data_IF_175735637342
#
_entry.id   IF_175735637342
#
_cell.length_a   1.000
_cell.length_b   1.000
_cell.length_c   1.000
_cell.angle_alpha   90.00
_cell.angle_beta   90.00
_cell.angle_gamma   90.00
#
_symmetry.space_group_name_H-M   'P 1'
#
loop_
_entity.id
_entity.type
_entity.pdbx_description
1 polymer ?
#
# COMPACT_ATOMS: atom_id res chain seq x y z
N UNK A 1 -9.37 4.62 13.86
CA UNK A 1 -9.09 6.06 12.81
C UNK A 1 -8.52 4.97 11.49
N UNK A 2 -9.73 4.97 11.08
CA UNK A 2 -9.82 3.65 9.98
C UNK A 2 -9.15 4.43 8.34
N UNK A 3 -8.13 5.16 8.32
CA UNK A 3 -7.42 6.26 7.56
C UNK A 3 -6.97 5.18 6.01
N UNK A 4 -7.35 5.35 4.86
CA UNK A 4 -6.52 5.15 3.89
C UNK A 4 -5.35 5.45 3.73
N UNK A 5 -4.35 4.66 3.83
CA UNK A 5 -3.28 5.42 3.16
C UNK A 5 -2.75 5.46 1.87
N UNK A 6 -2.35 6.83 2.14
CA UNK A 6 -1.67 6.76 0.22
C UNK A 6 -0.31 7.26 0.26
N UNK A 7 0.50 6.17 -0.26
CA UNK A 7 2.27 6.29 -0.82
C UNK A 7 2.32 6.76 -1.84
N UNK A 8 3.25 7.40 -2.50
CA UNK A 8 3.67 8.31 -3.57
C UNK A 8 4.62 6.87 -4.42
N UNK A 9 5.58 6.36 -3.73
CA UNK A 9 6.50 5.81 -3.99
C UNK A 9 6.03 4.13 -3.79
N UNK A 10 6.29 3.05 -4.66
CA UNK A 10 6.94 1.43 -4.02
C UNK A 10 7.67 1.19 -3.29
N UNK A 11 9.24 2.10 -3.41
CA UNK A 11 10.24 1.90 -1.88
C UNK A 11 9.54 2.57 -0.91
N UNK A 12 9.06 3.98 -0.95
CA UNK A 12 8.23 4.02 0.34
C UNK A 12 7.19 2.91 1.22
N UNK A 13 6.42 2.29 0.69
CA UNK A 13 5.94 1.51 0.74
C UNK A 13 6.84 -0.16 1.47
N UNK A 14 7.58 -0.23 0.60
CA UNK A 14 8.78 -1.04 0.99
C UNK A 14 9.65 -0.90 2.33
N UNK A 15 9.75 0.40 2.39
CA UNK A 15 10.68 0.66 4.01
C UNK A 15 9.47 0.53 4.82
N UNK A 16 8.24 1.04 4.71
CA UNK A 16 7.01 0.86 5.33
C UNK A 16 6.82 -0.83 5.77
N UNK A 17 6.85 -1.58 5.51
CA UNK A 17 6.75 -3.15 5.23
C UNK A 17 5.69 -3.86 4.56
N UNK A 18 5.62 -2.87 3.96
CA UNK A 18 4.46 -3.23 2.79
C UNK A 18 4.67 -4.45 1.51
N UNK A 19 3.98 -5.28 1.39
CA UNK A 19 4.10 -6.04 0.30
C UNK A 19 3.18 -5.49 -1.13
N UNK A 20 3.78 -5.59 -2.14
CA UNK A 20 2.64 -5.54 -3.27
C UNK A 20 1.81 -6.37 -3.22
N UNK A 21 0.01 -6.05 -3.20
CA UNK A 21 -0.73 -6.93 -3.66
C UNK A 21 -1.27 -7.13 -4.96
N UNK A 22 -1.85 -5.72 -5.15
CA UNK A 22 -1.96 -5.77 -6.92
C UNK A 22 -1.77 -4.46 -7.37
N UNK A 23 -2.14 -4.64 -9.11
CA UNK A 23 -2.22 -2.89 -9.75
C UNK A 23 -3.48 -3.33 -10.30
N UNK A 24 -4.00 -2.00 -9.71
CA UNK A 24 -5.00 -1.14 -10.45
C UNK A 24 -5.24 -0.52 -11.73
N UNK A 25 -6.16 -1.12 -12.92
CA UNK A 25 -5.72 -0.78 -13.87
C UNK A 25 -5.23 1.06 -14.53
N UNK A 26 -5.74 1.39 -13.51
CA UNK A 26 -5.48 3.25 -13.46
C UNK A 26 -3.81 3.67 -12.69
N UNK A 27 -2.93 2.70 -12.64
CA UNK A 27 -2.24 2.90 -12.36
C UNK A 27 -1.54 3.34 -10.86
N UNK A 28 -2.13 2.32 -9.73
CA UNK A 28 -2.14 2.76 -8.57
C UNK A 28 -1.81 1.21 -8.68
N UNK A 29 -0.95 0.59 -6.83
CA UNK A 29 -0.52 -0.18 -6.97
C UNK A 29 -1.25 -0.32 -5.30
N UNK A 30 -2.05 -1.20 -5.28
CA UNK A 30 -2.48 -2.15 -4.56
C UNK A 30 -1.47 -2.73 -3.28
N UNK A 31 -1.16 -2.20 -1.86
CA UNK A 31 0.23 -2.87 -1.11
C UNK A 31 -0.83 -3.28 0.26
N UNK A 32 0.06 -4.29 0.87
CA UNK A 32 -0.96 -4.73 2.20
C UNK A 32 0.63 -5.26 3.01
N UNK A 33 -0.18 -5.18 4.43
CA UNK A 33 0.90 -5.10 5.40
C UNK A 33 0.21 -6.16 6.20
N UNK A 34 0.82 -7.22 7.04
CA UNK A 34 0.65 -7.94 8.37
C UNK A 34 0.59 -6.59 9.42
N UNK A 35 -0.46 -6.46 10.57
CA UNK A 35 -0.33 -5.99 11.69
C UNK A 35 -0.92 -6.75 12.64
N UNK A 36 -0.56 -6.65 13.69
CA UNK A 36 -1.16 -7.27 14.99
C UNK A 36 -2.52 -7.24 15.11
N UNK A 37 -3.03 -6.21 14.26
CA UNK A 37 -4.87 -5.53 14.19
C UNK A 37 -5.11 -6.34 12.98
N UNK A 38 -4.50 -7.08 12.34
CA UNK A 38 -4.93 -7.71 11.26
C UNK A 38 -4.24 -6.95 10.11
N UNK A 39 -4.99 -7.24 9.13
CA UNK A 39 -4.45 -6.81 7.38
C UNK A 39 -4.34 -4.97 7.35
N UNK A 40 -3.15 -4.20 6.76
CA UNK A 40 -3.30 -2.94 6.98
C UNK A 40 -3.16 -2.97 4.89
N UNK A 41 -4.44 -2.17 4.30
CA UNK A 41 -3.69 -2.03 2.90
C UNK A 41 -3.54 -0.18 2.59
N UNK A 42 -2.65 -0.31 1.48
CA UNK A 42 -2.10 1.54 1.03
C UNK A 42 -2.34 1.27 -0.35
N UNK A 43 -2.29 2.17 -0.80
CA UNK A 43 -2.35 2.63 -2.85
C UNK A 43 -1.03 3.52 -2.70
N UNK A 44 -0.72 3.24 -3.20
CA UNK A 44 0.24 3.58 -3.76
C UNK A 44 0.37 4.26 -5.49
N UNK A 45 0.71 5.94 -5.82
CA UNK A 45 0.79 5.82 -7.31
C UNK A 45 2.02 5.41 -7.73
N UNK A 46 1.66 4.83 -9.20
CA UNK A 46 2.52 5.03 -10.22
C UNK A 46 3.10 5.66 -10.92
N UNK A 47 2.66 7.07 -11.04
CA UNK A 47 2.87 8.46 -11.98
C UNK A 47 4.38 8.89 -11.67
#
# INVERSE_FOLDING_TARGET
MQGVLVLKTMDDAAAKGFSYFDRTKDGYYIVRKLTERGWALAIVDSR
#
